data_IF_440862440032
#
_entry.id   IF_440862440032
#
_cell.length_a   1.000
_cell.length_b   1.000
_cell.length_c   1.000
_cell.angle_alpha   90.00
_cell.angle_beta   90.00
_cell.angle_gamma   90.00
#
_symmetry.space_group_name_H-M   'P 1'
#
loop_
_entity.id
_entity.type
_entity.pdbx_description
1 polymer ?
#
# COMPACT_ATOMS: atom_id res chain seq x y z
N UNK A 1 -21.05 18.88 6.85
CA UNK A 1 -20.73 18.54 5.73
C UNK A 1 -18.85 18.72 6.12
N UNK A 2 -17.71 17.71 6.21
CA UNK A 2 -16.78 18.01 7.07
C UNK A 2 -15.72 18.41 5.85
N UNK A 3 -15.49 19.69 5.56
CA UNK A 3 -14.67 20.06 4.84
C UNK A 3 -12.85 20.13 5.44
N UNK A 4 -11.29 19.56 4.86
CA UNK A 4 -10.40 18.98 4.85
C UNK A 4 -9.78 20.09 4.57
N UNK A 5 -8.96 20.42 5.16
CA UNK A 5 -7.61 21.68 4.56
C UNK A 5 -6.98 21.19 4.68
N UNK A 6 -5.67 21.74 3.83
CA UNK A 6 -3.90 21.21 4.02
C UNK A 6 -3.08 22.45 4.40
N UNK A 7 -2.09 22.00 5.75
CA UNK A 7 -1.71 22.48 6.21
C UNK A 7 -0.12 21.73 6.07
N UNK A 8 0.98 23.05 6.00
CA UNK A 8 2.68 22.19 6.59
C UNK A 8 2.36 22.65 7.81
N UNK A 9 3.25 21.77 8.78
CA UNK A 9 3.67 22.11 10.00
C UNK A 9 5.18 21.87 9.91
N UNK A 10 5.64 22.93 10.38
CA UNK A 10 7.29 23.01 10.78
C UNK A 10 6.84 23.18 12.18
N UNK A 11 7.51 22.45 12.83
CA UNK A 11 7.48 22.69 14.33
C UNK A 11 6.41 22.64 15.05
N UNK A 12 6.40 24.08 15.60
CA UNK A 12 4.91 24.72 16.26
C UNK A 12 4.13 25.48 15.24
N UNK A 13 4.99 25.77 13.80
CA UNK A 13 4.14 26.67 12.75
C UNK A 13 3.27 25.74 12.11
N UNK A 14 2.34 26.71 11.71
CA UNK A 14 1.37 25.60 10.78
C UNK A 14 1.33 27.05 9.72
N UNK A 15 1.26 26.53 8.57
CA UNK A 15 0.98 27.13 7.56
C UNK A 15 0.22 26.80 5.82
N UNK A 16 -1.03 27.80 5.94
CA UNK A 16 -2.13 27.12 5.13
C UNK A 16 -1.79 26.99 3.58
N UNK A 17 -1.40 25.79 3.19
CA UNK A 17 -1.25 25.36 1.45
C UNK A 17 -2.22 25.90 0.50
N UNK A 18 -3.29 26.21 0.99
CA UNK A 18 -4.33 26.91 0.45
C UNK A 18 -5.67 27.27 0.85
N UNK A 19 -6.53 27.53 0.85
CA UNK A 19 -7.50 28.01 1.15
C UNK A 19 -8.38 28.15 2.50
N UNK A 20 -7.63 29.45 3.26
CA UNK A 20 -7.97 29.59 4.93
C UNK A 20 -9.21 29.51 5.12
N UNK A 21 -9.53 28.68 6.08
CA UNK A 21 -10.90 28.10 6.51
C UNK A 21 -11.12 30.11 6.89
N UNK A 22 -12.44 30.46 6.72
CA UNK A 22 -13.16 31.58 7.25
C UNK A 22 -13.57 31.25 8.54
N UNK A 23 -13.21 30.65 9.75
CA UNK A 23 -13.36 30.76 11.29
C UNK A 23 -12.99 31.49 12.07
N UNK A 24 -13.29 32.01 12.91
CA UNK A 24 -12.96 32.60 14.38
C UNK A 24 -12.42 31.71 15.12
N UNK A 25 -13.20 30.46 15.52
CA UNK A 25 -12.48 29.50 16.51
C UNK A 25 -13.07 27.99 16.44
N UNK A 26 -12.82 26.75 15.86
CA UNK A 26 -13.22 25.99 16.06
C UNK A 26 -12.26 24.56 16.28
N UNK A 27 -12.92 23.40 16.21
CA UNK A 27 -12.14 22.38 16.38
C UNK A 27 -11.57 21.65 15.10
N UNK A 28 -10.02 21.32 15.57
CA UNK A 28 -9.77 20.68 14.38
C UNK A 28 -8.88 19.05 14.53
N UNK A 29 -9.48 18.46 13.39
CA UNK A 29 -8.65 16.47 13.71
C UNK A 29 -7.36 17.28 12.87
N UNK A 30 -6.04 16.91 13.27
CA UNK A 30 -4.88 16.54 12.37
C UNK A 30 -4.64 15.07 12.32
N UNK A 31 -4.68 14.91 10.77
CA UNK A 31 -4.39 13.51 10.32
C UNK A 31 -3.07 13.69 10.01
N UNK A 32 -1.76 12.82 10.96
CA UNK A 32 -0.02 12.71 10.69
C UNK A 32 -0.06 11.52 9.79
N UNK A 33 0.14 11.37 8.21
CA UNK A 33 0.63 10.35 7.17
C UNK A 33 2.31 9.81 8.14
N UNK A 34 2.29 8.78 8.65
CA UNK A 34 3.60 8.58 8.62
C UNK A 34 3.93 7.50 7.50
N UNK A 35 4.74 8.18 6.34
CA UNK A 35 5.81 7.11 5.66
C UNK A 35 6.19 6.31 6.34
N UNK A 36 5.65 4.82 6.24
CA UNK A 36 6.34 3.71 6.62
C UNK A 36 7.63 3.87 5.42
N UNK A 37 8.73 4.14 5.63
CA UNK A 37 9.56 3.80 4.44
C UNK A 37 9.77 2.37 4.69
N UNK A 38 8.47 1.98 3.96
CA UNK A 38 9.06 0.22 3.33
C UNK A 38 10.62 0.09 2.75
N UNK A 39 10.73 -0.56 3.95
CA UNK A 39 12.25 -1.00 3.74
C UNK A 39 12.47 -1.85 2.63
N UNK A 40 12.42 -1.66 1.19
CA UNK A 40 12.82 -2.50 0.13
C UNK A 40 12.92 -3.62 0.67
N UNK A 41 11.77 -4.76 0.56
CA UNK A 41 12.03 -6.41 0.57
C UNK A 41 12.89 -6.76 -0.31
N UNK A 42 14.66 -7.12 0.01
CA UNK A 42 15.57 -7.23 -1.09
C UNK A 42 14.78 -8.92 -1.68
N UNK A 43 13.77 -8.57 -2.27
CA UNK A 43 13.59 -9.92 -3.34
C UNK A 43 14.58 -10.90 -3.73
N UNK A 44 14.49 -12.19 -3.66
CA UNK A 44 15.26 -13.15 -4.10
C UNK A 44 15.39 -13.08 -5.95
N UNK A 45 16.66 -12.93 -6.35
CA UNK A 45 16.61 -13.47 -7.75
C UNK A 45 17.14 -14.46 -8.04
N UNK A 46 16.21 -15.02 -9.11
CA UNK A 46 16.74 -16.35 -9.35
C UNK A 46 18.09 -16.26 -9.88
N UNK A 47 18.95 -17.35 -9.64
CA UNK A 47 20.54 -17.50 -10.00
C UNK A 47 20.52 -17.32 -11.37
N UNK A 48 21.77 -16.92 -11.89
CA UNK A 48 22.53 -16.56 -13.29
C UNK A 48 22.31 -17.39 -13.91
N UNK A 49 22.08 -18.53 -13.81
CA UNK A 49 22.21 -20.21 -14.71
C UNK A 49 20.40 -20.41 -14.84
N UNK A 50 19.59 -20.13 -14.32
CA UNK A 50 18.13 -20.33 -14.38
C UNK A 50 17.63 -18.75 -14.58
N UNK A 51 17.78 -18.22 -14.77
CA UNK A 51 17.20 -16.56 -14.57
C UNK A 51 16.59 -16.45 -16.14
N UNK A 52 15.60 -16.47 -16.62
CA UNK A 52 15.10 -15.98 -17.66
C UNK A 52 14.82 -17.88 -18.06
N UNK A 53 14.76 -18.85 -17.86
CA UNK A 53 14.69 -19.83 -18.93
C UNK A 53 13.54 -20.70 -18.34
N UNK A 54 12.89 -20.44 -17.25
CA UNK A 54 11.80 -20.96 -16.47
C UNK A 54 10.19 -20.37 -17.68
N UNK A 55 9.49 -20.56 -17.95
CA UNK A 55 8.26 -20.82 -18.53
C UNK A 55 7.02 -21.67 -18.00
N UNK A 56 6.03 -21.16 -17.79
CA UNK A 56 4.75 -21.48 -16.78
C UNK A 56 4.35 -22.64 -18.09
N UNK A 57 4.09 -24.30 -17.93
CA UNK A 57 3.47 -24.82 -18.34
C UNK A 57 1.94 -24.78 -18.42
N UNK A 58 1.60 -23.97 -17.67
CA UNK A 58 -0.29 -24.16 -17.88
C UNK A 58 -0.88 -23.01 -17.56
N UNK A 59 -2.09 -23.42 -17.09
CA UNK A 59 -3.09 -22.24 -16.41
C UNK A 59 -2.75 -22.19 -14.77
N UNK A 60 -1.99 -21.33 -14.13
CA UNK A 60 -1.99 -21.66 -12.73
C UNK A 60 -2.90 -21.24 -11.37
N UNK A 61 -4.18 -21.03 -12.50
CA UNK A 61 -5.35 -20.70 -11.91
C UNK A 61 -6.15 -22.07 -11.70
N UNK A 62 -5.97 -22.99 -12.70
CA UNK A 62 -6.57 -23.95 -12.57
C UNK A 62 -5.77 -25.61 -12.14
N UNK A 63 -6.31 -26.11 -10.89
CA UNK A 63 -5.72 -27.37 -10.55
C UNK A 63 -5.30 -28.53 -11.56
N UNK A 64 -4.28 -29.01 -11.78
CA UNK A 64 -4.08 -30.55 -12.31
C UNK A 64 -5.20 -31.40 -12.23
N UNK A 65 -5.82 -31.44 -10.91
CA UNK A 65 -6.69 -32.14 -10.21
C UNK A 65 -7.63 -32.18 -10.39
N UNK A 66 -8.66 -33.00 -10.39
CA UNK A 66 -10.52 -32.50 -10.24
C UNK A 66 -10.95 -31.92 -8.28
N UNK A 67 -11.67 -31.59 -8.19
CA UNK A 67 -12.22 -31.12 -6.82
C UNK A 67 -12.19 -32.45 -5.81
N UNK A 68 -12.65 -33.40 -6.74
CA UNK A 68 -13.21 -34.42 -6.11
C UNK A 68 -11.70 -35.39 -5.22
N UNK A 69 -10.62 -35.21 -6.05
CA UNK A 69 -9.70 -35.58 -5.94
C UNK A 69 -8.87 -34.75 -4.13
N UNK A 70 -8.94 -33.53 -3.88
CA UNK A 70 -8.62 -33.01 -3.01
C UNK A 70 -8.76 -33.79 -1.97
N UNK A 71 -7.48 -34.17 -0.83
CA UNK A 71 -7.71 -34.65 0.82
C UNK A 71 -8.02 -33.48 1.17
N UNK A 72 -7.99 -32.54 1.28
CA UNK A 72 -8.08 -31.62 2.47
C UNK A 72 -9.80 -31.57 2.50
N UNK A 73 -10.58 -31.23 1.44
CA UNK A 73 -11.74 -31.74 0.94
C UNK A 73 -12.68 -32.36 1.74
N UNK A 74 -12.23 -33.81 2.41
CA UNK A 74 -12.66 -34.86 2.94
C UNK A 74 -12.96 -34.48 4.62
#
# INVERSE_FOLDING_TARGET
MLKSYEVAIEGDRITWLGEKPNLQTTRAIIVIAEENKVTQIKRRSPSKVIAGKGRTLGDIVSPIVDEEDWECLK
#
